data_IF_249907152388
#
_entry.id   IF_249907152388
#
_cell.length_a   1.000
_cell.length_b   1.000
_cell.length_c   1.000
_cell.angle_alpha   90.00
_cell.angle_beta   90.00
_cell.angle_gamma   90.00
#
_symmetry.space_group_name_H-M   'P 1'
#
loop_
_entity.id
_entity.type
_entity.pdbx_description
1 polymer ?
#
# COMPACT_ATOMS: atom_id res chain seq x y z
N UNK A 1 14.98 6.20 -6.98
CA UNK A 1 16.07 5.52 -7.79
C UNK A 1 16.10 4.48 -8.70
N UNK A 2 16.40 4.71 -10.32
CA UNK A 2 16.10 4.15 -11.35
C UNK A 2 17.18 3.12 -11.63
N UNK A 3 18.75 3.27 -10.93
CA UNK A 3 19.25 2.32 -11.26
C UNK A 3 19.03 0.98 -10.41
N UNK A 4 18.79 1.31 -8.86
CA UNK A 4 18.95 0.17 -8.26
C UNK A 4 18.00 -0.90 -8.31
N UNK A 5 18.67 -1.84 -8.15
CA UNK A 5 18.60 -3.34 -8.20
C UNK A 5 18.07 -4.19 -6.82
N UNK A 6 17.23 -4.82 -7.20
CA UNK A 6 16.63 -6.11 -5.69
C UNK A 6 15.94 -7.06 -6.47
N UNK A 7 15.99 -8.03 -5.72
CA UNK A 7 15.59 -9.39 -5.64
C UNK A 7 14.31 -9.55 -5.11
N UNK A 8 12.97 -9.77 -6.03
CA UNK A 8 11.79 -9.51 -5.44
C UNK A 8 11.31 -10.87 -4.15
N UNK A 9 11.50 -10.52 -2.91
CA UNK A 9 11.17 -11.36 -2.09
C UNK A 9 9.44 -11.22 -1.13
N UNK A 10 9.09 -12.37 -1.05
CA UNK A 10 7.25 -12.24 -0.71
C UNK A 10 7.44 -11.27 0.49
N UNK A 11 8.10 -11.39 1.72
CA UNK A 11 7.96 -11.08 2.94
C UNK A 11 8.06 -9.25 2.76
N UNK A 12 8.85 -8.90 1.74
CA UNK A 12 8.90 -7.54 1.26
C UNK A 12 7.61 -6.80 0.88
N UNK A 13 6.66 -7.68 0.28
CA UNK A 13 5.98 -6.94 -0.36
C UNK A 13 4.98 -6.63 0.67
N UNK A 14 3.73 -5.42 0.58
CA UNK A 14 3.15 -4.76 1.54
C UNK A 14 1.69 -5.82 0.96
N UNK A 15 1.59 -6.45 0.21
CA UNK A 15 0.20 -7.17 0.45
C UNK A 15 0.16 -8.20 1.70
N UNK A 16 -1.11 -8.50 2.03
CA UNK A 16 -1.15 -9.62 3.28
C UNK A 16 -0.72 -11.40 2.70
N UNK A 17 -0.62 -11.73 1.35
CA UNK A 17 -0.52 -12.65 0.52
C UNK A 17 1.07 -12.81 0.54
N UNK A 18 1.50 -14.00 0.21
CA UNK A 18 3.10 -14.27 -0.05
C UNK A 18 2.99 -15.39 -1.47
N UNK A 19 1.97 -15.45 -2.09
CA UNK A 19 1.97 -16.05 -3.63
C UNK A 19 1.95 -14.90 -4.81
N UNK A 20 3.10 -14.29 -4.75
CA UNK A 20 4.05 -13.90 -6.24
C UNK A 20 4.45 -14.65 -6.76
N UNK A 21 4.24 -14.26 -7.97
CA UNK A 21 5.04 -15.48 -9.09
C UNK A 21 6.26 -14.69 -9.65
N UNK A 22 6.38 -13.20 -8.84
CA UNK A 22 7.81 -12.85 -9.05
C UNK A 22 9.35 -13.13 -8.39
N UNK A 23 8.86 -13.91 -6.96
CA UNK A 23 9.34 -14.33 -6.07
C UNK A 23 10.77 -14.48 -7.18
N UNK A 24 12.29 -14.13 -6.67
CA UNK A 24 13.43 -14.87 -6.73
C UNK A 24 14.02 -13.40 -8.04
N UNK A 25 13.17 -13.30 -8.47
CA UNK A 25 12.95 -12.46 -10.07
C UNK A 25 13.99 -11.28 -9.43
N UNK A 26 15.10 -10.53 -10.17
CA UNK A 26 15.43 -9.69 -10.25
C UNK A 26 15.18 -8.27 -10.83
N UNK A 27 14.97 -7.16 -10.08
CA UNK A 27 14.63 -5.98 -10.82
C UNK A 27 15.13 -4.80 -10.93
N UNK A 28 15.40 -4.01 -11.93
CA UNK A 28 15.85 -2.63 -11.72
C UNK A 28 14.63 -1.62 -11.71
N UNK A 29 15.20 -0.73 -11.14
CA UNK A 29 13.95 0.36 -10.67
C UNK A 29 13.38 0.22 -9.29
N UNK A 30 13.34 1.31 -8.43
CA UNK A 30 12.25 1.30 -7.23
C UNK A 30 11.47 1.88 -6.75
N UNK A 31 10.37 1.75 -6.77
CA UNK A 31 9.75 3.04 -6.27
C UNK A 31 10.45 3.87 -4.91
N UNK A 32 10.12 5.31 -4.64
CA UNK A 32 10.88 6.15 -3.90
C UNK A 32 9.35 6.29 -3.32
N UNK A 33 8.72 7.41 -4.09
CA UNK A 33 7.50 8.22 -3.60
C UNK A 33 6.08 7.46 -4.56
N UNK A 34 5.18 7.91 -3.91
CA UNK A 34 4.13 7.83 -4.55
C UNK A 34 2.72 8.86 -3.88
N UNK A 35 2.65 10.13 -5.00
CA UNK A 35 1.64 11.23 -4.52
C UNK A 35 0.31 10.98 -5.70
N UNK A 36 -0.99 10.76 -4.63
CA UNK A 36 -2.13 11.01 -4.87
C UNK A 36 -3.38 11.86 -4.43
N UNK A 37 -3.93 12.63 -5.27
CA UNK A 37 -4.38 14.01 -5.36
C UNK A 37 -3.53 15.02 -5.06
N UNK A 38 -2.37 15.07 -4.57
CA UNK A 38 -1.50 16.04 -4.27
C UNK A 38 -1.31 15.32 -2.67
N UNK A 39 -1.11 14.47 -2.14
CA UNK A 39 -1.08 13.61 -1.19
C UNK A 39 0.13 12.73 -1.32
N UNK A 40 0.96 12.51 -0.45
CA UNK A 40 2.16 11.39 -0.28
C UNK A 40 1.57 10.08 0.72
N UNK A 41 1.89 9.19 -0.61
CA UNK A 41 1.44 7.82 0.13
C UNK A 41 2.21 6.68 0.32
N UNK A 42 3.53 7.19 -0.44
CA UNK A 42 4.54 6.46 -0.30
C UNK A 42 5.62 7.47 -0.08
N UNK A 43 6.53 7.38 1.23
CA UNK A 43 7.68 8.83 0.97
C UNK A 43 8.32 7.73 1.33
N UNK A 44 9.88 8.24 0.92
CA UNK A 44 11.38 7.27 1.43
C UNK A 44 10.90 5.90 0.88
N UNK A 45 10.57 5.26 0.29
CA UNK A 45 10.38 3.68 0.66
C UNK A 45 9.48 3.50 1.67
N UNK A 46 8.68 4.02 2.58
CA UNK A 46 7.86 3.59 3.38
C UNK A 46 6.61 4.03 3.72
N UNK A 47 5.64 3.25 3.38
CA UNK A 47 3.81 4.22 3.85
C UNK A 47 4.05 5.55 4.74
N UNK A 48 3.41 6.39 3.59
CA UNK A 48 3.47 7.77 4.66
C UNK A 48 2.05 7.17 5.59
N UNK A 49 1.83 8.61 6.46
CA UNK A 49 0.92 8.22 7.73
C UNK A 49 -0.38 7.51 7.20
N UNK A 50 -1.00 6.69 8.09
CA UNK A 50 -2.47 5.94 7.67
C UNK A 50 -3.42 7.84 7.63
N UNK A 51 -4.03 6.85 6.36
CA UNK A 51 -5.05 7.92 6.12
C UNK A 51 -6.00 7.52 7.70
N UNK A 52 -6.42 8.40 8.23
CA UNK A 52 -7.69 8.85 9.08
C UNK A 52 -8.10 8.10 8.78
N UNK A 53 -8.70 7.12 8.80
CA UNK A 53 -9.91 6.39 8.05
C UNK A 53 -11.28 7.12 7.98
N UNK A 54 -11.89 7.13 7.16
CA UNK A 54 -12.86 8.04 6.65
C UNK A 54 -13.91 6.65 6.44
N UNK A 55 -13.87 5.50 7.76
CA UNK A 55 -14.48 4.92 7.66
C UNK A 55 -14.52 4.54 9.14
N UNK A 56 -15.26 5.20 9.45
CA UNK A 56 -16.61 5.34 10.46
C UNK A 56 -18.02 6.11 10.31
N UNK A 57 -18.73 5.88 9.46
CA UNK A 57 -19.79 6.41 8.95
C UNK A 57 -20.60 4.75 10.02
N UNK A 58 -20.77 5.59 10.73
CA UNK A 58 -21.92 4.65 11.96
C UNK A 58 -22.87 4.10 10.53
N UNK A 59 -23.40 3.13 10.60
CA UNK A 59 -24.83 2.77 9.83
C UNK A 59 -25.56 3.76 10.41
N UNK A 60 -26.44 4.34 10.49
CA UNK A 60 -27.63 4.91 10.83
C UNK A 60 -28.57 3.95 11.42
N UNK A 61 -29.32 3.93 12.81
CA UNK A 61 -29.86 2.87 13.26
C UNK A 61 -31.23 2.67 12.78
N UNK A 62 -31.02 1.92 11.40
CA UNK A 62 -32.43 1.20 11.27
C UNK A 62 -33.34 1.72 12.14
N UNK A 63 -34.42 2.60 11.09
CA UNK A 63 -35.53 2.67 12.40
C UNK A 63 -36.57 1.66 12.05
N UNK A 64 -36.82 0.79 13.46
CA UNK A 64 -37.48 -0.04 13.71
C UNK A 64 -39.13 0.12 13.31
N UNK A 65 -39.36 0.13 12.00
CA UNK A 65 -40.92 0.87 11.71
C UNK A 65 -41.51 -0.95 12.14
N UNK A 66 -42.42 -0.52 13.35
CA UNK A 66 -43.79 -1.10 14.08
C UNK A 66 -44.44 -1.87 13.10
#
# INVERSE_FOLDING_TARGET
>A
HPQAQWTVTADRLASRSRNTPFAGRRLRGRVVHTILRGRMTVRDRALAHPRESDDDETPEPETAHA
#
